data_IF_152281751649
#
_entry.id   IF_152281751649
#
_cell.length_a   1.000
_cell.length_b   1.000
_cell.length_c   1.000
_cell.angle_alpha   90.00
_cell.angle_beta   90.00
_cell.angle_gamma   90.00
#
_symmetry.space_group_name_H-M   'P 1'
#
loop_
_entity.id
_entity.type
_entity.pdbx_description
1 polymer ?
#
# COMPACT_ATOMS: atom_id res chain seq x y z
N UNK A 1 3.60 4.85 -21.53
CA UNK A 1 3.11 4.83 -19.78
C UNK A 1 3.44 3.90 -19.07
N UNK A 2 3.59 3.57 -17.58
CA UNK A 2 4.22 3.02 -16.99
C UNK A 2 3.23 2.20 -16.15
N UNK A 3 3.54 1.02 -15.77
CA UNK A 3 2.42 -0.17 -15.49
C UNK A 3 2.35 0.30 -13.98
N UNK A 4 1.11 0.51 -13.69
CA UNK A 4 0.79 0.91 -12.09
C UNK A 4 1.13 -0.50 -10.80
N UNK A 5 1.27 -0.61 -9.80
CA UNK A 5 2.02 -1.36 -9.21
C UNK A 5 0.56 -2.00 -8.21
N UNK A 6 0.20 -3.27 -8.28
CA UNK A 6 -0.61 -4.37 -7.94
C UNK A 6 -0.05 -4.95 -6.60
N UNK A 7 -0.77 -5.14 -5.46
CA UNK A 7 -0.42 -6.41 -4.28
C UNK A 7 -1.62 -6.80 -3.44
N UNK A 8 -1.74 -7.98 -3.87
CA UNK A 8 -3.18 -8.55 -2.97
C UNK A 8 -2.29 -9.67 -2.12
N UNK A 9 -3.23 -9.45 -0.86
CA UNK A 9 -3.33 -10.73 0.59
C UNK A 9 -4.01 -11.06 0.56
N UNK A 10 -4.72 -12.74 1.10
CA UNK A 10 -5.54 -12.78 1.81
C UNK A 10 -5.29 -12.75 3.59
N UNK A 11 -5.89 -12.33 4.57
CA UNK A 11 -5.56 -12.00 5.81
C UNK A 11 -6.70 -12.67 6.85
N UNK A 12 -6.45 -14.01 7.01
CA UNK A 12 -7.41 -14.35 8.16
C UNK A 12 -7.71 -13.65 9.52
N UNK A 13 -8.00 -12.60 9.70
CA UNK A 13 -8.59 -11.83 10.58
C UNK A 13 -9.52 -10.97 10.37
N UNK A 14 -10.38 -11.22 11.17
CA UNK A 14 -11.47 -9.67 11.47
C UNK A 14 -11.22 -8.24 10.68
N UNK A 15 -11.73 -8.01 9.67
CA UNK A 15 -11.67 -6.59 8.83
C UNK A 15 -12.09 -5.54 10.11
N UNK A 16 -12.18 -5.39 11.05
CA UNK A 16 -11.97 -4.37 11.51
C UNK A 16 -10.36 -4.34 12.10
N UNK A 17 -10.09 -5.30 12.38
CA UNK A 17 -8.58 -5.80 13.05
C UNK A 17 -7.58 -5.25 11.69
N UNK A 18 -7.79 -5.55 10.59
CA UNK A 18 -6.93 -5.27 9.60
C UNK A 18 -7.11 -3.57 8.82
N UNK A 19 -8.47 -3.27 9.17
CA UNK A 19 -8.75 -1.73 9.13
C UNK A 19 -8.02 -0.69 10.31
N UNK A 20 -7.92 -1.49 11.35
CA UNK A 20 -6.97 -0.83 12.40
C UNK A 20 -5.44 -0.47 11.84
N UNK A 21 -4.84 -1.80 11.85
CA UNK A 21 -3.70 -1.92 11.63
C UNK A 21 -3.14 -1.17 10.35
N UNK A 22 -4.61 -0.47 9.42
CA UNK A 22 -3.55 0.31 8.14
C UNK A 22 -4.25 1.21 8.24
N UNK A 23 -5.34 1.52 8.78
CA UNK A 23 -5.23 3.44 8.90
C UNK A 23 -5.12 3.95 10.28
N UNK A 24 -4.53 3.14 11.49
CA UNK A 24 -4.26 4.07 12.81
C UNK A 24 -2.16 4.30 12.24
N UNK A 25 -2.24 5.86 12.15
CA UNK A 25 -0.72 6.18 11.66
C UNK A 25 0.09 5.91 12.99
N UNK A 26 -0.08 5.30 13.88
CA UNK A 26 1.13 4.95 14.91
C UNK A 26 1.64 2.92 14.41
N UNK A 27 0.19 2.73 14.16
CA UNK A 27 0.62 0.79 13.73
C UNK A 27 0.82 0.71 12.36
N UNK A 28 0.36 1.91 11.12
CA UNK A 28 0.79 1.43 10.05
C UNK A 28 2.63 1.67 9.68
N UNK A 29 2.77 2.49 10.52
CA UNK A 29 4.30 2.64 9.81
C UNK A 29 5.16 0.99 10.43
N UNK A 30 4.65 0.66 11.50
CA UNK A 30 5.34 -0.86 12.29
C UNK A 30 5.49 -1.80 11.19
N UNK A 31 4.44 -2.29 10.15
CA UNK A 31 4.91 -3.17 9.34
C UNK A 31 5.02 -2.65 8.14
N UNK A 32 4.73 -1.28 7.53
CA UNK A 32 4.83 -0.95 6.46
C UNK A 32 6.38 -0.50 5.53
N UNK A 33 7.39 -0.93 4.87
CA UNK A 33 8.64 -0.89 5.36
C UNK A 33 8.98 0.55 4.14
N UNK A 34 7.55 1.47 3.61
CA UNK A 34 7.96 2.48 3.08
C UNK A 34 8.01 3.58 3.40
N UNK A 35 7.27 3.50 4.91
CA UNK A 35 7.48 4.75 6.27
C UNK A 35 7.85 4.20 7.02
N UNK A 36 8.66 5.26 7.90
CA UNK A 36 9.32 5.29 9.24
C UNK A 36 8.27 6.33 10.20
N UNK A 37 7.21 7.10 9.55
CA UNK A 37 6.65 7.71 10.28
C UNK A 37 5.19 8.39 9.33
N UNK A 38 4.07 8.72 9.84
CA UNK A 38 2.96 9.16 9.53
C UNK A 38 2.44 9.81 10.56
N UNK A 39 1.67 11.52 10.17
CA UNK A 39 1.95 12.13 11.31
C UNK A 39 0.54 13.03 10.61
N UNK A 40 -0.34 13.06 10.75
CA UNK A 40 -2.01 13.24 10.49
C UNK A 40 -1.45 15.05 10.92
N UNK A 41 -2.02 15.58 10.17
CA UNK A 41 -1.83 17.01 9.84
C UNK A 41 -2.94 18.28 10.11
N UNK A 42 -3.96 17.86 9.80
CA UNK A 42 -5.35 18.60 8.88
C UNK A 42 -6.57 17.33 8.47
N UNK A 43 -7.83 17.62 9.17
CA UNK A 43 -8.76 17.33 8.50
C UNK A 43 -9.29 17.93 7.48
N UNK A 44 -9.82 16.71 6.52
CA UNK A 44 -10.42 17.63 4.97
C UNK A 44 -12.29 17.95 5.02
N UNK A 45 -12.00 18.82 4.38
CA UNK A 45 -13.61 19.33 4.18
C UNK A 45 -14.51 18.22 4.00
N UNK A 46 -14.18 17.49 2.71
CA UNK A 46 -14.54 16.29 2.42
C UNK A 46 -14.56 14.72 3.12
N UNK A 47 -14.15 15.06 4.39
CA UNK A 47 -13.45 13.79 4.98
C UNK A 47 -12.07 13.64 4.38
N UNK A 48 -11.61 12.23 5.44
CA UNK A 48 -10.38 12.02 5.48
C UNK A 48 -9.38 13.55 5.90
N UNK A 49 -8.11 13.07 5.95
CA UNK A 49 -6.88 13.81 6.71
C UNK A 49 -5.57 14.31 5.32
N UNK A 50 -5.25 15.16 5.77
CA UNK A 50 -3.74 15.72 5.06
C UNK A 50 -3.00 14.81 6.10
N UNK A 51 -1.62 14.46 5.95
CA UNK A 51 -0.65 13.68 6.57
C UNK A 51 0.67 13.91 5.83
N UNK A 52 1.84 14.21 6.66
CA UNK A 52 3.44 14.17 6.73
C UNK A 52 3.43 13.19 6.82
N UNK A 53 4.46 12.11 6.00
CA UNK A 53 4.76 10.71 5.98
C UNK A 53 6.76 11.02 6.01
N UNK A 54 7.46 10.36 6.58
CA UNK A 54 8.58 10.22 7.20
C UNK A 54 9.21 8.77 6.04
N UNK A 55 10.45 8.58 5.48
CA UNK A 55 11.04 6.89 5.34
C UNK A 55 12.64 7.43 5.55
N UNK A 56 12.77 6.85 6.98
CA UNK A 56 14.24 7.00 7.82
C UNK A 56 15.69 5.96 6.62
N UNK A 57 16.19 6.86 6.09
CA UNK A 57 17.64 5.98 5.64
C UNK A 57 18.43 6.09 6.52
N UNK A 58 19.72 5.12 6.41
CA UNK A 58 20.94 5.37 6.96
C UNK A 58 21.60 7.28 7.13
N UNK A 59 21.41 7.23 5.64
CA UNK A 59 22.01 8.85 5.45
C UNK A 59 21.43 9.94 5.26
N UNK A 60 19.91 9.63 5.24
CA UNK A 60 18.78 10.86 4.72
C UNK A 60 17.83 10.26 4.99
N UNK A 61 16.75 11.23 5.73
CA UNK A 61 15.30 11.24 5.80
C UNK A 61 14.24 11.77 4.64
N UNK A 62 13.66 10.78 3.50
CA UNK A 62 12.98 11.37 2.68
C UNK A 62 11.70 11.67 3.50
N UNK A 63 10.69 12.63 2.76
CA UNK A 63 9.63 13.39 3.89
C UNK A 63 8.94 13.62 2.45
N UNK A 64 7.93 13.46 2.53
CA UNK A 64 6.39 13.83 1.86
C UNK A 64 5.19 14.31 2.62
N UNK A 65 4.05 14.76 1.91
CA UNK A 65 2.70 14.89 2.37
C UNK A 65 1.87 14.15 1.42
N UNK A 66 0.98 13.73 1.69
CA UNK A 66 -0.25 13.35 1.62
C UNK A 66 -1.54 13.62 1.76
N UNK A 67 -2.83 12.98 1.23
CA UNK A 67 -4.17 12.98 2.06
C UNK A 67 -4.98 12.25 1.63
N UNK A 68 -5.30 11.27 2.77
CA UNK A 68 -5.96 10.09 2.84
C UNK A 68 -7.55 9.95 2.86
N UNK A 69 -8.67 9.70 2.33
CA UNK A 69 -9.85 9.35 2.47
C UNK A 69 -10.39 7.74 2.74
N UNK A 70 -10.40 7.42 4.04
CA UNK A 70 -10.98 6.17 4.42
C UNK A 70 -12.30 6.15 4.42
N UNK A 71 -13.32 5.59 3.36
CA UNK A 71 -14.17 4.60 3.38
C UNK A 71 -14.65 3.37 4.19
N UNK A 72 -15.29 3.70 5.21
CA UNK A 72 -15.58 2.04 6.01
C UNK A 72 -17.07 1.56 6.12
N UNK A 73 -18.09 2.10 5.24
CA UNK A 73 -18.94 2.01 5.61
C UNK A 73 -19.37 2.02 3.83
N UNK A 74 -19.61 0.67 2.83
CA UNK A 74 -19.62 0.73 1.66
C UNK A 74 -21.73 -0.13 1.55
N UNK A 75 -22.35 -0.30 0.83
CA UNK A 75 -23.60 -1.01 1.20
C UNK A 75 -23.19 -2.52 0.43
N UNK A 76 -22.34 -2.87 -0.13
CA UNK A 76 -21.31 -4.53 -0.45
C UNK A 76 -20.76 -5.00 0.90
N UNK A 77 -20.82 -4.51 2.35
CA UNK A 77 -19.64 -4.55 3.20
C UNK A 77 -17.87 -4.03 2.62
N UNK A 78 -17.84 -4.15 1.60
CA UNK A 78 -16.41 -4.06 1.63
C UNK A 78 -16.15 -2.04 1.85
N UNK A 79 -14.74 -1.94 2.33
CA UNK A 79 -14.10 -0.76 2.73
C UNK A 79 -13.34 -0.49 1.85
N UNK A 80 -12.82 0.82 1.15
CA UNK A 80 -11.58 1.53 0.86
C UNK A 80 -10.95 2.34 1.65
N UNK A 81 -9.80 2.81 0.89
CA UNK A 81 -9.57 3.98 1.06
C UNK A 81 -8.68 4.79 0.09
N UNK A 82 -8.15 5.61 -0.21
CA UNK A 82 -7.87 6.35 -1.16
C UNK A 82 -6.83 7.22 -0.43
N UNK A 83 -5.64 7.06 -1.49
CA UNK A 83 -4.75 8.23 -0.82
C UNK A 83 -3.92 9.10 -1.96
N UNK A 84 -3.17 10.07 -2.00
CA UNK A 84 -2.82 10.95 -2.64
C UNK A 84 -1.38 11.21 -2.22
N UNK A 85 -0.58 11.56 -2.49
CA UNK A 85 0.71 11.60 -2.00
C UNK A 85 1.43 12.23 -3.15
N UNK A 86 3.21 13.14 -2.45
CA UNK A 86 3.42 13.81 -3.11
C UNK A 86 4.59 14.29 -2.10
N UNK A 87 5.87 14.49 -2.61
CA UNK A 87 7.57 15.26 -2.17
C UNK A 87 8.11 16.02 -2.53
N UNK A 88 8.61 16.95 -1.74
CA UNK A 88 9.39 18.13 -2.17
C UNK A 88 10.76 17.52 -2.57
N UNK A 89 11.04 16.38 -1.91
CA UNK A 89 12.60 15.92 -1.91
C UNK A 89 13.00 15.20 -2.85
N UNK A 90 13.95 15.84 -3.65
CA UNK A 90 14.25 15.44 -5.07
C UNK A 90 15.20 14.23 -5.11
N UNK A 91 15.78 13.40 -4.05
CA UNK A 91 16.49 12.19 -3.69
C UNK A 91 15.34 11.38 -3.56
N UNK A 92 14.22 11.60 -3.58
CA UNK A 92 12.95 10.64 -4.17
C UNK A 92 13.04 9.71 -5.30
N UNK A 93 13.13 8.61 -5.25
CA UNK A 93 12.44 7.60 -6.39
C UNK A 93 11.71 7.78 -6.81
N UNK A 94 10.13 8.26 -6.10
CA UNK A 94 9.08 8.27 -6.30
C UNK A 94 8.99 9.59 -5.83
N UNK A 95 8.12 10.21 -7.42
CA UNK A 95 7.20 11.60 -7.35
C UNK A 95 5.85 11.55 -6.89
N UNK A 96 4.80 12.62 -7.37
CA UNK A 96 4.14 12.53 -6.84
C UNK A 96 3.15 11.47 -7.38
N UNK A 97 1.92 10.81 -6.46
CA UNK A 97 1.46 9.06 -6.73
C UNK A 97 -0.15 9.27 -6.25
N UNK A 98 -1.02 8.79 -6.76
CA UNK A 98 -2.08 8.09 -6.14
C UNK A 98 -2.44 6.61 -6.24
N UNK A 99 -3.08 6.41 -4.82
CA UNK A 99 -3.47 4.99 -5.10
C UNK A 99 -4.37 4.75 -3.96
N UNK A 100 -5.12 3.20 -4.47
CA UNK A 100 -6.15 2.86 -3.12
C UNK A 100 -5.39 1.29 -2.09
N UNK A 101 -6.65 1.71 -1.13
CA UNK A 101 -6.62 0.08 -0.83
C UNK A 101 -8.05 -0.45 -0.72
N UNK A 102 -7.91 -1.67 -0.54
CA UNK A 102 -9.41 -2.37 -0.69
C UNK A 102 -9.61 -3.34 0.13
N UNK A 103 -10.34 -3.68 0.80
CA UNK A 103 -10.77 -4.59 1.77
C UNK A 103 -12.13 -5.13 1.36
N UNK A 104 -11.80 -6.53 1.13
CA UNK A 104 -13.19 -7.41 0.80
C UNK A 104 -13.48 -8.22 1.46
N UNK A 105 -14.29 -8.66 2.82
CA UNK A 105 -14.77 -9.40 3.67
C UNK A 105 -14.55 -10.43 2.50
N UNK A 106 -14.62 -12.21 3.41
CA UNK A 106 -14.66 -12.80 2.85
C UNK A 106 -14.82 -14.27 3.87
N UNK A 107 -15.38 -15.55 3.66
CA UNK A 107 -16.05 -16.22 4.39
C UNK A 107 -14.98 -16.47 6.03
N UNK A 108 -12.94 -16.48 5.91
CA UNK A 108 -12.71 -16.90 6.38
C UNK A 108 -11.64 -15.45 7.12
N UNK A 109 -11.62 -14.86 6.45
CA UNK A 109 -11.07 -13.13 6.73
C UNK A 109 -11.43 -12.12 5.98
N UNK A 110 -9.98 -11.56 5.03
CA UNK A 110 -10.55 -10.21 4.09
C UNK A 110 -8.90 -10.37 3.24
N UNK A 111 -9.38 -10.36 2.07
CA UNK A 111 -8.62 -9.95 0.97
C UNK A 111 -8.66 -8.16 1.01
N UNK A 112 -7.13 -8.44 1.21
CA UNK A 112 -6.60 -6.92 1.11
C UNK A 112 -5.64 -6.70 -0.17
N UNK A 113 -6.24 -5.78 -0.78
CA UNK A 113 -5.57 -5.13 -2.37
C UNK A 113 -5.05 -3.47 -1.96
N UNK A 114 -4.13 -3.48 -3.16
CA UNK A 114 -3.96 -1.82 -2.93
C UNK A 114 -3.20 -2.18 -4.65
N UNK A 115 -4.08 -1.02 -5.12
CA UNK A 115 -3.18 -0.55 -6.34
C UNK A 115 -3.34 0.98 -6.53
N UNK A 116 -2.07 1.23 -7.14
CA UNK A 116 -1.28 2.71 -7.05
C UNK A 116 -0.28 3.22 -8.17
N UNK A 117 -0.17 3.94 -8.71
CA UNK A 117 0.68 4.34 -9.10
C UNK A 117 1.64 5.94 -8.99
N UNK A 118 2.63 6.40 -9.70
CA UNK A 118 3.46 7.55 -9.31
C UNK A 118 4.52 8.08 -10.38
N UNK A 119 4.31 9.53 -10.85
CA UNK A 119 5.53 9.81 -11.31
C UNK A 119 7.05 9.67 -11.08
N UNK A 120 7.83 8.98 -12.15
CA UNK A 120 9.34 8.50 -11.62
C UNK A 120 9.91 9.50 -11.26
N UNK A 121 10.75 10.01 -10.00
CA UNK A 121 11.62 10.83 -9.34
C UNK A 121 12.77 10.72 -10.19
N UNK A 122 13.36 9.42 -10.36
CA UNK A 122 14.61 9.62 -10.75
C UNK A 122 14.70 9.13 -12.70
N UNK A 123 13.71 9.48 -12.98
CA UNK A 123 13.72 9.20 -14.91
C UNK A 123 12.66 7.83 -14.92
N UNK A 124 12.13 7.84 -16.24
CA UNK A 124 10.98 6.57 -16.55
C UNK A 124 11.59 4.74 -16.65
N UNK A 125 13.08 5.24 -16.95
CA UNK A 125 14.15 3.72 -17.45
C UNK A 125 14.39 3.02 -16.41
N UNK A 126 15.20 3.98 -15.71
CA UNK A 126 15.38 3.27 -14.20
C UNK A 126 14.08 2.90 -13.35
N UNK A 127 13.41 3.69 -13.63
CA UNK A 127 11.92 3.33 -12.64
C UNK A 127 11.19 1.94 -13.39
N UNK A 128 11.14 1.99 -14.68
CA UNK A 128 10.37 0.74 -15.31
C UNK A 128 11.17 -0.33 -14.71
N UNK A 129 12.65 -0.58 -15.33
CA UNK A 129 13.38 -1.77 -14.95
C UNK A 129 13.80 -1.85 -13.83
N UNK A 130 13.86 -1.29 -12.73
CA UNK A 130 13.78 -1.52 -11.46
C UNK A 130 13.75 -0.77 -10.17
N UNK A 131 12.80 0.36 -10.23
CA UNK A 131 12.31 0.78 -9.52
C UNK A 131 10.89 0.44 -8.87
N UNK A 132 10.24 0.08 -9.50
CA UNK A 132 8.43 -0.45 -9.40
C UNK A 132 8.78 -1.88 -9.38
N UNK A 133 9.55 -2.62 -9.60
CA UNK A 133 9.91 -3.53 -9.27
C UNK A 133 10.15 -4.08 -8.09
N UNK A 134 11.25 -3.14 -7.46
CA UNK A 134 11.52 -3.38 -6.04
C UNK A 134 10.80 -3.00 -5.00
N UNK A 135 9.97 -1.68 -5.42
CA UNK A 135 8.97 -0.95 -4.63
C UNK A 135 7.49 -1.81 -4.93
N UNK A 136 7.01 -2.06 -5.18
CA UNK A 136 5.99 -3.68 -5.63
C UNK A 136 6.43 -4.92 -4.87
N UNK A 137 7.57 -5.34 -4.75
CA UNK A 137 8.13 -6.53 -3.73
C UNK A 137 7.94 -6.04 -2.51
N UNK A 138 8.97 -4.73 -2.06
CA UNK A 138 8.57 -4.35 -1.10
C UNK A 138 7.46 -4.09 -0.06
N UNK A 139 6.13 -3.45 -1.03
CA UNK A 139 4.54 -3.65 -0.83
C UNK A 139 4.33 -4.48 -0.49
N UNK A 140 4.83 -5.97 -1.28
CA UNK A 140 4.58 -7.22 -1.20
C UNK A 140 4.66 -7.77 0.07
N UNK A 141 5.98 -7.62 0.73
CA UNK A 141 6.87 -7.95 1.63
C UNK A 141 6.13 -7.41 3.13
N UNK A 142 6.28 -6.04 3.06
CA UNK A 142 5.17 -5.50 4.21
C UNK A 142 3.98 -6.11 3.89
N UNK A 143 2.79 -6.65 3.04
CA UNK A 143 1.47 -6.89 3.16
C UNK A 143 1.48 -8.37 3.94
N UNK A 144 2.47 -9.27 3.86
CA UNK A 144 2.76 -10.64 4.31
C UNK A 144 3.25 -10.01 5.69
N UNK A 145 4.03 -9.19 6.27
CA UNK A 145 4.54 -8.69 7.56
C UNK A 145 3.08 -8.17 8.34
N UNK A 146 2.16 -7.60 7.67
CA UNK A 146 0.76 -7.10 8.29
C UNK A 146 0.39 -8.07 8.08
N UNK A 147 0.23 -9.22 7.91
CA UNK A 147 -1.24 -10.66 7.95
C UNK A 147 -0.72 -11.05 9.00
N UNK A 148 1.35 -11.48 9.19
CA UNK A 148 1.54 -12.21 10.20
C UNK A 148 1.28 -11.60 11.70
N UNK A 149 1.21 -10.24 11.51
CA UNK A 149 1.18 -9.53 12.71
C UNK A 149 -0.35 -9.49 13.00
N UNK A 150 -1.31 -9.41 12.42
CA UNK A 150 -2.87 -9.48 12.03
C UNK A 150 -3.81 -11.28 12.16
N UNK A 151 -2.90 -11.94 11.66
CA UNK A 151 -3.26 -13.42 12.71
C UNK A 151 -2.72 -14.19 13.24
N UNK A 152 -1.31 -13.67 13.93
CA UNK A 152 -0.66 -14.40 14.78
C UNK A 152 -0.31 -13.46 16.32
N UNK A 153 -0.61 -12.25 15.96
CA UNK A 153 -0.15 -11.18 17.40
C UNK A 153 1.55 -10.86 17.32
N UNK A 154 2.15 -11.94 16.39
CA UNK A 154 3.53 -11.02 16.25
C UNK A 154 3.75 -9.97 15.57
N UNK A 155 4.24 -9.37 16.36
CA UNK A 155 4.50 -7.88 16.17
C UNK A 155 5.64 -7.91 15.06
N UNK A 156 5.66 -6.65 14.26
CA UNK A 156 6.03 -6.52 13.06
C UNK A 156 7.65 -6.58 13.35
N UNK A 157 8.16 -5.72 14.14
CA UNK A 157 9.81 -5.56 15.15
C UNK A 157 10.31 -6.84 15.07
N UNK A 158 10.05 -8.25 15.25
CA UNK A 158 9.87 -9.39 15.19
C UNK A 158 10.87 -9.77 13.97
N UNK A 159 10.26 -8.71 12.54
CA UNK A 159 10.68 -9.15 10.93
C UNK A 159 11.26 -7.81 11.11
N UNK A 160 12.56 -7.36 11.01
CA UNK A 160 13.03 -6.12 10.59
C UNK A 160 13.15 -6.74 8.48
N UNK A 161 13.84 -5.79 8.39
CA UNK A 161 14.49 -5.87 6.44
C UNK A 161 15.17 -6.78 6.70
N UNK A 162 15.70 -7.16 7.28
CA UNK A 162 17.18 -7.84 7.40
C UNK A 162 16.54 -9.43 7.49
N UNK A 163 15.50 -9.54 8.06
CA UNK A 163 14.77 -11.05 7.68
C UNK A 163 14.42 -11.70 6.94
N UNK A 164 14.66 -10.79 5.31
CA UNK A 164 14.69 -11.22 3.99
C UNK A 164 15.69 -11.99 3.68
N UNK A 165 16.92 -12.03 4.53
CA UNK A 165 18.13 -12.94 4.21
C UNK A 165 18.10 -14.68 5.55
N UNK A 166 16.62 -14.27 6.18
CA UNK A 166 16.88 -15.34 7.18
C UNK A 166 16.14 -16.58 6.52
N UNK A 167 16.52 -17.39 5.32
CA UNK A 167 15.85 -18.00 4.55
C UNK A 167 15.40 -19.71 5.01
N UNK A 168 15.88 -19.75 6.11
CA UNK A 168 15.41 -20.82 7.29
C UNK A 168 14.40 -20.71 7.97
N UNK A 169 14.04 -19.56 8.24
CA UNK A 169 12.79 -19.24 9.02
C UNK A 169 11.30 -19.38 8.06
N UNK A 170 10.63 -20.56 8.39
CA UNK A 170 9.61 -20.72 7.87
C UNK A 170 8.67 -19.46 7.66
N UNK A 171 8.41 -19.10 8.96
CA UNK A 171 7.74 -17.46 9.43
C UNK A 171 7.94 -16.47 9.25
N UNK A 172 8.88 -16.02 8.55
CA UNK A 172 9.35 -14.65 7.89
C UNK A 172 8.58 -14.15 7.18
N UNK A 173 8.11 -12.98 7.01
CA UNK A 173 7.17 -12.06 5.80
C UNK A 173 8.25 -12.87 4.08
N UNK A 174 7.31 -12.75 3.19
CA UNK A 174 7.66 -13.05 2.14
C UNK A 174 6.69 -12.65 0.80
N UNK A 175 7.18 -11.68 0.36
CA UNK A 175 6.40 -10.91 -1.03
C UNK A 175 5.53 -11.92 -2.15
N UNK A 176 6.35 -13.48 -2.30
CA UNK A 176 6.09 -14.34 -2.53
C UNK A 176 4.79 -14.90 -2.32
N UNK A 177 4.06 -14.50 -1.19
CA UNK A 177 2.70 -15.40 -0.56
C UNK A 177 1.84 -13.89 -1.00
N UNK A 178 1.91 -13.16 -1.97
CA UNK A 178 1.20 -11.90 -2.40
C UNK A 178 1.19 -12.05 -3.95
N UNK A 179 -0.16 -11.84 -4.25
CA UNK A 179 -0.23 -11.72 -5.81
C UNK A 179 0.40 -10.44 -6.02
N UNK A 180 1.14 -9.48 -7.22
CA UNK A 180 1.55 -8.68 -7.80
C UNK A 180 0.44 -8.65 -9.16
N UNK A 181 0.10 -8.64 -9.56
CA UNK A 181 -1.07 -8.76 -10.66
C UNK A 181 -2.62 -9.29 -10.29
N UNK A 182 -3.19 -8.17 -10.57
CA UNK A 182 -4.53 -8.78 -10.37
C UNK A 182 -5.13 -10.12 -10.75
N UNK A 183 -5.65 -10.86 -10.36
CA UNK A 183 -6.46 -12.37 -10.91
C UNK A 183 -7.01 -12.56 -12.19
N UNK A 184 -6.80 -12.75 -12.88
CA UNK A 184 -7.38 -12.57 -14.45
C UNK A 184 -8.79 -12.61 -14.56
N UNK A 185 -9.39 -11.78 -14.34
CA UNK A 185 -11.34 -11.68 -14.25
C UNK A 185 -11.22 -12.61 -16.03
N UNK A 186 -11.88 -13.61 -15.78
CA UNK A 186 -12.00 -14.16 -17.56
C UNK A 186 -13.00 -12.85 -18.01
N UNK A 187 -12.27 -12.53 -18.54
CA UNK A 187 -13.07 -11.08 -19.66
C UNK A 187 -12.50 -11.44 -21.09
N UNK A 188 -13.34 -10.93 -22.11
CA UNK A 188 -12.96 -11.41 -23.37
C UNK A 188 -11.83 -11.03 -23.68
N UNK A 189 -10.66 -11.82 -24.86
CA UNK A 189 -9.24 -11.72 -25.14
C UNK A 189 -8.85 -10.52 -26.37
N UNK A 190 -10.16 -8.90 -26.68
CA UNK A 190 -10.25 -8.17 -27.75
C UNK A 190 -10.10 -6.85 -26.88
N UNK A 191 -9.99 -6.70 -25.53
CA UNK A 191 -9.38 -5.09 -24.79
C UNK A 191 -8.16 -5.29 -24.26
N UNK A 192 -7.34 -3.79 -24.31
CA UNK A 192 -6.47 -4.06 -24.06
C UNK A 192 -6.49 -4.48 -22.28
N UNK A 193 -5.84 -5.33 -21.72
CA UNK A 193 -5.81 -5.16 -20.11
C UNK A 193 -6.15 -3.81 -18.96
N UNK A 194 -7.42 -4.00 -18.64
CA UNK A 194 -7.67 -2.60 -17.74
C UNK A 194 -6.37 -2.53 -16.76
N UNK A 195 -6.39 -1.43 -16.59
CA UNK A 195 -5.51 -0.67 -15.46
C UNK A 195 -5.40 -1.14 -14.32
N UNK A 196 -4.61 -1.34 -13.34
CA UNK A 196 -5.31 -1.71 -12.07
C UNK A 196 -5.43 -0.40 -11.52
N UNK A 197 -5.51 1.12 -12.08
CA UNK A 197 -6.32 2.50 -11.60
C UNK A 197 -7.73 2.28 -12.47
N UNK A 198 -7.90 1.50 -13.22
CA UNK A 198 -9.35 1.59 -13.57
C UNK A 198 -10.23 1.17 -12.47
N UNK A 199 -10.25 0.32 -11.48
CA UNK A 199 -10.78 -0.72 -10.50
C UNK A 199 -10.63 0.34 -9.22
N UNK A 200 -9.63 1.80 -9.44
CA UNK A 200 -10.15 2.57 -8.46
C UNK A 200 -11.13 2.84 -7.75
N UNK A 201 -11.54 3.09 -6.22
CA UNK A 201 -12.72 4.00 -6.30
C UNK A 201 -12.74 5.17 -6.36
N UNK A 202 -13.97 6.05 -6.28
CA UNK A 202 -14.44 7.41 -7.33
C UNK A 202 -13.99 7.95 -6.16
N UNK A 203 -13.45 7.73 -4.59
CA UNK A 203 -13.39 8.47 -3.82
C UNK A 203 -11.92 9.09 -4.14
N UNK A 204 -10.89 8.46 -4.94
CA UNK A 204 -9.83 9.03 -5.27
C UNK A 204 -9.73 9.94 -6.16
N UNK A 205 -10.52 9.93 -6.91
CA UNK A 205 -10.78 11.20 -8.14
C UNK A 205 -11.28 12.59 -7.00
N UNK A 206 -11.78 12.64 -6.29
CA UNK A 206 -12.65 13.19 -5.70
C UNK A 206 -11.32 13.89 -4.57
N UNK A 207 -10.43 13.34 -3.95
CA UNK A 207 -9.37 13.45 -2.84
C UNK A 207 -8.80 14.53 -3.59
N UNK A 208 -8.67 15.27 -2.64
CA UNK A 208 -7.81 16.94 -2.38
C UNK A 208 -6.40 16.38 -2.72
N UNK A 209 -5.69 17.21 -3.81
CA UNK A 209 -4.34 17.14 -4.11
C UNK A 209 -3.47 17.44 -2.20
N UNK A 210 -2.66 16.59 -2.10
CA UNK A 210 -1.40 16.81 -1.29
C UNK A 210 -1.03 17.99 -0.70
#
# INVERSE_FOLDING_TARGET
MTEPIYVETHVRAPLDRVWELTQDTELHPRWDARFSRITPVEELAGGGYRFRYELRLPLHTLAGTGTSLGERHRPDGTRTSALRFTTPDRLSPLGPGRGYWRYVPTADGVTFVTGYDYAPGWGSVLDRLVLRHVVGWLTAWSFDRLRIWAETGTEPERWPLASVLAVWRPDRPRASRCRRAPGARRRPRTDPAPSVMDDAPATLDQLEAP
#
